data_IF_308687629959
#
_entry.id   IF_308687629959
#
_cell.length_a   1.000
_cell.length_b   1.000
_cell.length_c   1.000
_cell.angle_alpha   90.00
_cell.angle_beta   90.00
_cell.angle_gamma   90.00
#
_symmetry.space_group_name_H-M   'P 1'
#
loop_
_entity.id
_entity.type
_entity.pdbx_description
1 polymer ?
#
# COMPACT_ATOMS: atom_id res chain seq x y z
N UNK A 1 27.34 35.46 -19.31
CA UNK A 1 25.96 37.13 -18.80
C UNK A 1 25.53 36.66 -17.88
N UNK A 2 24.77 37.27 -17.28
CA UNK A 2 24.31 37.26 -15.69
C UNK A 2 23.49 38.28 -15.42
N UNK A 3 22.32 37.73 -14.69
CA UNK A 3 21.62 39.06 -14.10
C UNK A 3 21.58 38.97 -12.92
N UNK A 4 21.61 40.58 -12.77
CA UNK A 4 21.80 41.04 -11.56
C UNK A 4 20.84 42.40 -11.35
N UNK A 5 20.12 42.57 -10.49
CA UNK A 5 19.23 43.90 -10.01
C UNK A 5 17.83 44.31 -11.20
N UNK A 6 17.41 42.85 -12.06
CA UNK A 6 16.60 43.01 -12.82
C UNK A 6 17.22 43.12 -14.32
N UNK A 7 18.73 43.18 -14.37
CA UNK A 7 19.00 43.65 -15.76
C UNK A 7 19.83 42.53 -15.97
N UNK A 8 20.23 42.32 -17.42
CA UNK A 8 21.31 41.35 -18.18
C UNK A 8 22.53 42.10 -17.99
N UNK A 9 23.37 41.89 -17.25
CA UNK A 9 25.28 42.22 -17.85
C UNK A 9 25.90 41.28 -18.11
N UNK A 10 27.04 41.55 -17.91
CA UNK A 10 28.16 40.83 -18.55
C UNK A 10 29.37 40.53 -17.38
N UNK A 11 29.59 39.47 -16.38
CA UNK A 11 30.14 39.67 -15.05
C UNK A 11 30.92 38.48 -15.44
N UNK A 12 32.11 38.66 -14.64
CA UNK A 12 33.62 37.52 -14.00
C UNK A 12 32.43 36.69 -13.61
N UNK A 13 33.15 35.34 -14.12
CA UNK A 13 32.40 34.09 -13.40
C UNK A 13 32.65 34.18 -11.70
N UNK A 14 33.85 34.69 -11.21
CA UNK A 14 34.13 34.76 -9.64
C UNK A 14 33.45 35.62 -9.13
N UNK A 15 32.24 36.23 -9.82
CA UNK A 15 31.09 37.15 -9.05
C UNK A 15 30.02 36.99 -9.29
N UNK A 16 29.41 36.03 -10.28
CA UNK A 16 28.51 34.91 -10.01
C UNK A 16 28.29 34.20 -8.69
N UNK A 17 27.02 34.55 -8.10
CA UNK A 17 26.70 33.69 -6.66
C UNK A 17 26.02 32.48 -6.76
N UNK A 18 25.21 32.73 -8.11
CA UNK A 18 23.97 31.16 -8.37
C UNK A 18 24.38 30.65 -9.62
N UNK A 19 24.37 29.53 -10.37
CA UNK A 19 24.30 29.24 -11.59
C UNK A 19 23.16 28.33 -11.86
N UNK A 20 22.74 28.06 -12.50
CA UNK A 20 21.16 26.94 -13.04
C UNK A 20 22.28 25.62 -12.93
N UNK A 21 21.85 24.83 -12.63
CA UNK A 21 22.39 23.20 -12.08
C UNK A 21 21.98 22.44 -13.68
N UNK A 22 20.88 22.89 -14.30
CA UNK A 22 20.32 22.45 -15.56
C UNK A 22 19.22 23.10 -16.53
N UNK A 23 19.43 23.19 -18.31
CA UNK A 23 18.50 24.06 -18.47
C UNK A 23 17.07 23.43 -18.24
N UNK A 24 16.65 22.40 -17.90
CA UNK A 24 15.20 21.85 -17.28
C UNK A 24 14.44 23.07 -16.42
N UNK A 25 15.79 23.52 -15.61
CA UNK A 25 15.11 24.53 -14.28
C UNK A 25 14.23 26.12 -15.51
N UNK A 26 14.34 25.80 -16.21
CA UNK A 26 13.84 27.03 -17.10
C UNK A 26 12.37 26.90 -17.78
N UNK A 27 11.98 25.33 -17.52
CA UNK A 27 10.26 25.23 -17.69
C UNK A 27 9.74 25.04 -16.49
N UNK A 28 8.47 24.44 -16.48
CA UNK A 28 7.81 23.37 -15.65
C UNK A 28 7.95 22.14 -15.90
N UNK A 29 7.81 21.28 -14.38
CA UNK A 29 7.90 20.00 -14.47
C UNK A 29 7.84 19.00 -15.55
N UNK A 30 6.46 19.34 -16.02
CA UNK A 30 5.72 18.82 -17.19
C UNK A 30 6.44 18.61 -18.59
N UNK A 31 6.64 19.95 -18.91
CA UNK A 31 7.84 20.32 -19.57
C UNK A 31 8.90 20.18 -20.02
N UNK A 32 9.60 19.84 -18.67
CA UNK A 32 11.03 19.28 -18.75
C UNK A 32 11.10 17.49 -19.07
N UNK A 33 9.69 16.57 -18.91
CA UNK A 33 9.54 15.46 -19.61
C UNK A 33 9.34 15.49 -20.89
N UNK A 34 9.14 16.27 -21.83
CA UNK A 34 9.28 16.33 -23.12
C UNK A 34 9.92 16.22 -23.65
N UNK A 35 10.25 15.11 -24.28
CA UNK A 35 11.97 15.21 -25.15
C UNK A 35 12.49 15.70 -26.46
N UNK A 36 12.99 16.32 -26.51
CA UNK A 36 13.20 17.32 -27.81
C UNK A 36 12.51 18.22 -28.08
N UNK A 37 12.07 18.66 -27.01
CA UNK A 37 11.08 20.38 -26.55
C UNK A 37 11.44 21.25 -27.70
N UNK A 38 12.35 21.38 -27.42
CA UNK A 38 13.43 22.54 -28.36
C UNK A 38 12.82 22.46 -30.01
N UNK A 39 12.38 21.35 -30.19
CA UNK A 39 11.91 21.51 -31.79
C UNK A 39 10.69 21.67 -31.76
N UNK A 40 9.51 21.51 -31.08
CA UNK A 40 8.24 21.41 -30.90
C UNK A 40 7.75 23.25 -30.52
N UNK A 41 6.50 23.32 -31.71
CA UNK A 41 6.24 24.71 -31.16
C UNK A 41 5.47 25.17 -29.83
N UNK A 42 5.62 26.31 -29.18
CA UNK A 42 5.15 26.82 -27.74
C UNK A 42 3.29 26.14 -27.52
N UNK A 43 2.75 26.07 -28.64
CA UNK A 43 1.64 25.80 -28.47
C UNK A 43 1.32 24.46 -28.21
N UNK A 44 2.14 23.86 -29.40
CA UNK A 44 2.18 22.21 -29.19
C UNK A 44 2.64 21.74 -27.66
N UNK A 45 3.48 22.08 -27.30
CA UNK A 45 4.35 21.85 -26.11
C UNK A 45 3.53 22.00 -25.09
N UNK A 46 2.95 23.07 -24.77
CA UNK A 46 1.89 23.51 -23.91
C UNK A 46 0.44 22.36 -24.40
N UNK A 47 -0.24 21.79 -25.03
CA UNK A 47 -0.67 21.10 -25.19
C UNK A 47 -0.13 19.95 -24.80
N UNK A 48 0.48 19.43 -25.36
CA UNK A 48 0.94 18.17 -25.02
C UNK A 48 1.26 17.69 -23.67
N UNK A 49 2.27 19.06 -22.48
CA UNK A 49 2.29 19.02 -20.87
C UNK A 49 1.22 19.03 -20.25
N UNK A 50 -0.16 19.48 -21.34
CA UNK A 50 -1.59 19.24 -20.32
C UNK A 50 -2.10 17.70 -20.18
N UNK A 51 -1.64 17.45 -21.54
CA UNK A 51 -2.43 15.91 -22.02
C UNK A 51 -1.51 14.94 -20.95
N UNK A 52 -0.16 15.13 -20.11
CA UNK A 52 0.46 14.58 -19.62
C UNK A 52 0.21 14.56 -18.34
N UNK A 53 -0.42 15.44 -18.14
CA UNK A 53 -1.18 15.34 -16.62
C UNK A 53 -2.59 14.83 -16.63
N UNK A 54 -3.12 14.53 -17.87
CA UNK A 54 -4.47 13.97 -17.72
C UNK A 54 -4.37 12.19 -18.13
N UNK A 55 -2.94 12.02 -18.20
CA UNK A 55 -2.28 10.35 -18.24
C UNK A 55 -3.07 9.52 -16.93
N UNK A 56 -3.78 8.39 -17.62
CA UNK A 56 -4.67 7.43 -16.73
C UNK A 56 -3.38 6.55 -16.59
N UNK A 57 -3.38 5.76 -15.45
CA UNK A 57 -2.37 4.47 -15.32
C UNK A 57 -3.01 3.48 -15.92
N UNK A 58 -2.06 2.63 -16.79
CA UNK A 58 -2.60 1.40 -17.33
C UNK A 58 -2.27 0.30 -16.46
N UNK A 59 -3.04 -0.94 -17.05
CA UNK A 59 -2.60 -1.90 -15.98
C UNK A 59 -1.60 -2.32 -15.64
N UNK A 60 -0.50 -2.01 -16.97
CA UNK A 60 1.25 -2.24 -16.89
C UNK A 60 1.32 -1.39 -17.66
N UNK A 61 2.44 -0.33 -16.33
CA UNK A 61 3.26 0.70 -17.49
C UNK A 61 4.76 0.02 -17.78
N UNK A 62 4.81 1.16 -19.01
CA UNK A 62 6.18 0.55 -19.74
C UNK A 62 7.10 1.69 -19.47
N UNK A 63 8.68 1.46 -19.06
CA UNK A 63 9.42 2.83 -19.17
C UNK A 63 9.40 3.15 -20.55
N UNK A 64 9.46 4.46 -21.09
CA UNK A 64 9.63 5.10 -22.37
C UNK A 64 10.90 5.04 -22.83
N UNK A 65 11.29 4.72 -24.33
CA UNK A 65 12.20 4.39 -25.05
C UNK A 65 13.43 5.92 -24.73
N UNK A 66 12.59 6.49 -25.46
CA UNK A 66 13.61 8.23 -25.06
C UNK A 66 12.51 8.97 -24.29
N UNK A 67 13.40 9.51 -22.99
CA UNK A 67 13.58 10.13 -21.71
C UNK A 67 14.37 11.65 -22.07
N UNK A 68 14.15 12.13 -20.88
CA UNK A 68 14.81 13.69 -20.64
C UNK A 68 15.51 13.07 -19.59
N UNK A 69 16.09 12.71 -18.95
CA UNK A 69 16.78 12.30 -17.13
C UNK A 69 15.62 12.23 -16.51
N UNK A 70 14.66 13.30 -16.19
CA UNK A 70 13.71 14.19 -15.18
C UNK A 70 12.79 12.74 -14.96
N UNK A 71 12.43 11.77 -15.49
CA UNK A 71 11.63 10.77 -15.22
C UNK A 71 11.44 9.94 -13.75
N UNK A 72 12.76 9.73 -13.37
CA UNK A 72 13.30 8.93 -12.29
C UNK A 72 13.34 10.31 -10.84
N UNK A 73 14.03 11.31 -11.07
CA UNK A 73 13.38 12.29 -9.50
C UNK A 73 12.29 12.50 -9.75
N UNK A 74 11.31 13.00 -10.99
CA UNK A 74 9.70 13.09 -10.52
C UNK A 74 8.98 11.62 -9.98
N UNK A 75 9.55 10.45 -10.49
CA UNK A 75 8.70 9.72 -9.96
C UNK A 75 8.75 9.57 -8.54
N UNK A 76 10.43 9.52 -7.41
CA UNK A 76 10.42 9.70 -6.47
C UNK A 76 9.52 10.74 -5.67
N UNK A 77 10.35 11.80 -6.38
CA UNK A 77 9.77 13.09 -5.58
C UNK A 77 8.11 13.01 -5.17
N UNK A 78 7.53 12.85 -6.52
CA UNK A 78 5.92 12.23 -6.48
C UNK A 78 5.20 11.47 -5.27
N UNK A 79 6.13 11.09 -4.49
CA UNK A 79 5.92 10.20 -3.45
C UNK A 79 4.83 8.80 -3.90
N UNK A 80 4.56 8.43 -5.32
CA UNK A 80 3.55 7.35 -5.58
C UNK A 80 4.70 6.20 -5.51
N UNK A 81 6.14 6.13 -5.80
CA UNK A 81 7.17 5.11 -5.12
C UNK A 81 7.36 4.55 -4.08
N UNK A 82 7.98 3.85 -3.57
CA UNK A 82 8.07 3.53 -2.17
C UNK A 82 10.12 3.44 -1.93
N UNK A 83 10.09 4.44 -1.32
CA UNK A 83 11.79 4.42 -1.22
C UNK A 83 11.97 4.02 -0.03
N UNK A 84 13.53 3.84 0.00
CA UNK A 84 14.43 3.06 1.13
C UNK A 84 14.56 4.44 2.70
N UNK A 85 14.39 4.63 3.42
CA UNK A 85 15.00 5.96 4.52
C UNK A 85 16.18 5.54 4.92
N UNK A 86 16.68 4.38 5.20
CA UNK A 86 17.79 4.03 5.24
C UNK A 86 18.15 2.64 4.72
N UNK A 87 19.60 2.47 4.57
CA UNK A 87 20.21 1.20 3.93
C UNK A 87 20.44 -0.11 5.05
N UNK A 88 19.92 -0.88 3.90
CA UNK A 88 19.81 -2.04 5.14
C UNK A 88 20.13 -3.40 3.78
N UNK A 89 19.45 -4.47 4.28
CA UNK A 89 19.39 -5.74 3.49
C UNK A 89 17.90 -6.22 4.00
N UNK A 90 17.15 -5.89 2.95
CA UNK A 90 15.65 -6.53 2.75
C UNK A 90 15.93 -8.19 3.21
N UNK A 91 14.83 -8.50 4.32
CA UNK A 91 14.50 -9.63 5.30
C UNK A 91 13.80 -10.42 4.85
N UNK A 92 12.45 -9.91 3.97
CA UNK A 92 11.20 -10.61 3.56
C UNK A 92 10.25 -9.32 3.02
N UNK A 93 10.05 -9.67 1.43
CA UNK A 93 9.15 -9.19 0.34
C UNK A 93 7.82 -9.84 0.69
N UNK A 94 6.89 -9.51 0.62
CA UNK A 94 5.23 -10.24 0.72
C UNK A 94 4.36 -8.76 -0.14
N UNK A 95 3.66 -9.25 -0.76
CA UNK A 95 2.77 -8.55 -1.84
C UNK A 95 2.10 -6.81 -0.96
N UNK A 96 1.98 -7.04 0.15
CA UNK A 96 1.48 -6.37 1.12
C UNK A 96 2.52 -5.34 1.76
N UNK A 97 3.88 -6.13 1.89
CA UNK A 97 4.82 -5.55 2.93
C UNK A 97 6.11 -5.94 2.33
N UNK A 98 7.69 -4.77 2.86
CA UNK A 98 8.67 -4.72 2.70
C UNK A 98 9.08 -4.77 4.14
N UNK A 99 10.14 -5.70 4.43
CA UNK A 99 10.98 -6.05 5.98
C UNK A 99 12.18 -5.85 5.81
N UNK A 100 12.72 -4.37 5.95
CA UNK A 100 14.38 -3.99 5.74
C UNK A 100 15.23 -4.19 6.87
N UNK A 101 16.18 -4.83 7.04
CA UNK A 101 17.44 -5.02 8.37
C UNK A 101 18.16 -4.07 7.85
N UNK A 102 17.68 -2.71 9.04
CA UNK A 102 18.78 -1.30 9.02
C UNK A 102 20.15 -1.89 8.76
N UNK A 103 20.59 -1.19 8.49
CA UNK A 103 22.70 -1.39 8.34
C UNK A 103 23.41 -0.92 9.99
N UNK A 104 24.00 -1.27 10.98
CA UNK A 104 24.16 -0.78 12.21
C UNK A 104 24.75 0.83 12.16
N UNK A 105 25.17 0.92 11.23
CA UNK A 105 25.87 2.23 10.78
C UNK A 105 24.82 3.28 10.74
N UNK A 106 23.26 2.98 10.16
CA UNK A 106 22.64 4.23 10.04
C UNK A 106 21.58 4.02 11.08
N UNK A 107 21.43 3.09 12.01
CA UNK A 107 20.87 2.64 13.46
C UNK A 107 21.23 3.62 14.76
N UNK A 108 20.93 4.36 14.78
CA UNK A 108 21.05 5.36 15.99
C UNK A 108 20.49 4.90 16.92
N UNK A 109 21.08 5.30 18.36
CA UNK A 109 20.92 4.77 19.66
C UNK A 109 19.51 4.64 20.02
N UNK A 110 18.38 3.88 20.57
CA UNK A 110 17.14 3.87 20.77
C UNK A 110 16.38 3.66 19.72
N UNK A 111 16.67 3.88 18.11
CA UNK A 111 15.58 2.94 17.36
C UNK A 111 15.80 2.14 16.92
N UNK A 112 14.88 1.04 16.61
CA UNK A 112 14.47 0.14 16.10
C UNK A 112 15.74 -0.11 15.02
N UNK A 113 16.26 -1.35 14.79
CA UNK A 113 17.01 -1.56 13.47
C UNK A 113 16.45 -2.53 12.18
N UNK A 114 14.83 -1.95 12.00
CA UNK A 114 14.09 -2.76 11.44
C UNK A 114 13.00 -1.16 10.72
N UNK A 115 13.03 -1.62 9.31
CA UNK A 115 11.59 -0.70 8.60
C UNK A 115 11.30 -1.60 7.71
N UNK A 116 9.85 -1.12 8.51
CA UNK A 116 8.72 -2.46 7.69
C UNK A 116 7.94 -0.85 6.65
N UNK A 117 7.73 -1.50 5.39
CA UNK A 117 6.95 -0.37 4.40
C UNK A 117 5.84 -1.13 4.20
N UNK A 118 4.75 -0.83 4.54
CA UNK A 118 3.19 -0.94 3.74
C UNK A 118 3.10 -0.64 2.58
N UNK A 119 3.04 -1.87 1.52
CA UNK A 119 2.31 -1.29 0.14
C UNK A 119 0.78 -0.91 0.36
N UNK A 120 0.75 0.04 -0.52
CA UNK A 120 -0.76 0.63 -0.75
C UNK A 120 -1.26 -0.64 -1.64
N UNK A 121 -2.60 -1.26 -1.46
CA UNK A 121 -2.59 -2.62 -2.47
C UNK A 121 -4.19 -1.89 -3.05
N UNK A 122 -4.47 -1.86 -4.03
CA UNK A 122 -5.55 -2.02 -4.64
C UNK A 122 -6.93 -0.69 -3.76
N UNK A 123 -6.15 0.45 -3.88
CA UNK A 123 -6.73 1.62 -3.64
C UNK A 123 -7.60 2.38 -4.67
N UNK A 124 -9.01 3.31 -4.25
CA UNK A 124 -9.13 4.52 -4.84
C UNK A 124 -8.82 5.90 -4.73
N UNK A 125 -8.13 6.43 -5.57
CA UNK A 125 -7.48 7.78 -6.08
C UNK A 125 -8.91 8.76 -5.86
N UNK A 126 -8.42 9.61 -6.12
CA UNK A 126 -9.46 11.02 -5.93
C UNK A 126 -10.14 10.93 -7.50
N UNK A 127 -9.58 10.48 -8.32
CA UNK A 127 -9.66 10.10 -9.98
C UNK A 127 -10.72 9.00 -10.26
N UNK A 128 -10.87 8.30 -9.13
CA UNK A 128 -11.41 6.68 -9.61
C UNK A 128 -9.96 5.81 -10.22
N UNK A 129 -9.11 6.14 -10.25
CA UNK A 129 -8.02 5.21 -10.33
C UNK A 129 -7.81 4.55 -9.74
N UNK A 130 -6.52 3.05 -9.71
CA UNK A 130 -6.55 2.30 -9.23
C UNK A 130 -5.10 2.78 -8.54
N UNK A 131 -4.77 2.83 -7.35
CA UNK A 131 -3.12 2.62 -6.58
C UNK A 131 -2.92 1.64 -6.21
N UNK A 132 -1.78 0.77 -7.36
CA UNK A 132 -1.48 -0.47 -6.41
C UNK A 132 0.32 -0.15 -6.19
N UNK A 133 0.88 -0.30 -5.57
CA UNK A 133 2.11 -0.77 -5.39
C UNK A 133 3.01 -1.70 -5.47
N UNK A 134 3.64 -2.52 -6.36
CA UNK A 134 4.48 -3.27 -6.37
C UNK A 134 5.97 -3.64 -5.90
N UNK A 135 6.65 -4.44 -5.37
CA UNK A 135 7.49 -4.66 -5.16
C UNK A 135 8.56 -5.13 -6.26
N UNK A 136 9.85 -3.96 -6.25
CA UNK A 136 10.92 -4.34 -6.75
C UNK A 136 11.92 -4.96 -6.79
N UNK A 137 12.38 -4.96 -5.14
CA UNK A 137 13.15 -6.43 -4.46
C UNK A 137 13.21 -7.00 -3.87
N UNK A 138 13.76 -8.00 -3.52
CA UNK A 138 13.96 -9.83 -3.34
C UNK A 138 14.37 -9.33 -2.03
N UNK A 139 14.18 -10.51 -1.27
CA UNK A 139 14.81 -11.21 0.16
C UNK A 139 16.03 -11.30 -0.22
N UNK A 140 17.39 -10.94 0.50
CA UNK A 140 18.31 -10.89 0.52
C UNK A 140 19.04 -9.23 -0.08
N UNK A 141 18.54 -8.76 -1.11
CA UNK A 141 19.08 -7.73 -1.83
C UNK A 141 19.55 -6.67 -0.84
N UNK A 142 21.06 -5.96 -1.04
CA UNK A 142 21.27 -4.80 -0.20
C UNK A 142 20.48 -3.61 -0.97
N UNK A 143 20.19 -3.07 -0.14
CA UNK A 143 19.84 -1.21 -0.29
C UNK A 143 20.90 -0.74 0.40
N UNK A 144 20.78 0.81 -0.54
CA UNK A 144 21.02 2.15 -0.16
C UNK A 144 20.25 3.12 0.62
N UNK A 145 20.04 3.82 0.68
CA UNK A 145 18.98 5.26 1.66
C UNK A 145 19.04 6.02 -0.08
N UNK A 146 17.49 6.04 0.04
CA UNK A 146 16.70 6.65 -1.23
C UNK A 146 16.66 5.44 -2.59
N UNK A 147 17.09 4.17 -2.43
CA UNK A 147 16.95 3.52 -3.23
C UNK A 147 15.48 3.35 -3.66
N UNK A 148 14.82 2.87 -5.25
CA UNK A 148 13.10 2.55 -4.81
C UNK A 148 12.95 0.98 -4.57
N UNK A 149 11.87 0.98 -3.90
CA UNK A 149 11.97 -0.55 -2.90
C UNK A 149 10.56 -1.04 -3.66
N UNK A 150 9.47 0.41 -4.24
CA UNK A 150 8.39 -0.78 -5.30
C UNK A 150 7.98 0.38 -6.11
N UNK A 151 7.51 0.27 -7.03
CA UNK A 151 6.80 0.86 -8.51
C UNK A 151 5.18 1.13 -7.90
N UNK A 152 4.97 2.49 -8.26
CA UNK A 152 3.61 2.68 -8.11
C UNK A 152 2.06 2.67 -9.04
N UNK A 153 1.90 3.43 -9.01
CA UNK A 153 0.62 3.49 -10.03
C UNK A 153 1.87 4.58 -11.42
N UNK A 154 1.17 4.33 -12.61
CA UNK A 154 2.55 4.54 -13.71
C UNK A 154 4.13 5.10 -13.52
N UNK A 155 4.80 3.55 -12.91
CA UNK A 155 5.85 3.91 -12.61
C UNK A 155 6.14 2.67 -13.11
N UNK A 156 7.48 2.18 -13.89
CA UNK A 156 8.21 1.18 -14.16
C UNK A 156 9.95 1.02 -13.24
N UNK A 157 10.44 0.18 -12.89
CA UNK A 157 11.83 0.33 -12.10
C UNK A 157 11.84 1.51 -11.62
N UNK A 158 11.34 2.40 -11.11
CA UNK A 158 11.90 3.52 -10.04
C UNK A 158 11.49 4.76 -11.08
N UNK A 159 11.13 4.47 -12.55
CA UNK A 159 10.94 5.81 -13.08
C UNK A 159 9.45 5.92 -13.85
N UNK A 160 8.94 7.17 -14.31
CA UNK A 160 7.55 7.55 -14.69
C UNK A 160 7.54 6.92 -15.88
N UNK A 161 6.12 6.61 -15.96
CA UNK A 161 5.88 5.66 -17.76
C UNK A 161 4.50 5.67 -17.26
N UNK A 162 4.32 6.96 -17.72
CA UNK A 162 2.82 7.21 -18.15
C UNK A 162 2.24 6.64 -19.29
N UNK A 163 2.57 5.81 -20.17
CA UNK A 163 1.72 5.26 -21.69
C UNK A 163 2.40 3.81 -21.70
N UNK A 164 2.62 3.58 -23.20
CA UNK A 164 3.08 2.55 -23.38
C UNK A 164 3.64 3.06 -24.96
N UNK A 165 5.26 2.15 -25.35
CA UNK A 165 5.38 2.42 -26.48
C UNK A 165 4.76 1.77 -27.33
N UNK A 166 5.11 2.11 -28.65
CA UNK A 166 3.79 1.64 -29.87
C UNK A 166 5.15 1.69 -30.82
N UNK A 167 4.88 0.59 -31.40
CA UNK A 167 5.16 0.84 -33.21
C UNK A 167 4.32 1.76 -33.98
N UNK A 168 4.74 2.82 -35.15
CA UNK A 168 3.96 3.69 -35.14
C UNK A 168 4.52 3.80 -36.92
N UNK A 169 3.15 3.51 -37.43
CA UNK A 169 3.69 3.95 -38.93
C UNK A 169 2.85 5.69 -39.84
N UNK A 170 3.98 6.68 -40.29
CA UNK A 170 3.31 7.90 -40.54
C UNK A 170 2.48 7.43 -42.21
N UNK A 171 1.66 7.51 -42.10
CA UNK A 171 1.15 7.17 -43.47
C UNK A 171 -0.43 7.57 -44.07
N UNK A 172 -1.03 7.82 -44.99
CA UNK A 172 -2.28 7.59 -45.03
C UNK A 172 -2.66 6.52 -45.58
N UNK A 173 -3.50 6.29 -44.85
CA UNK A 173 -4.02 5.13 -45.32
C UNK A 173 -6.07 4.76 -45.07
N UNK A 174 -6.38 4.93 -46.33
CA UNK A 174 -7.62 4.97 -46.92
C UNK A 174 -8.48 5.81 -46.65
N UNK A 175 -8.09 7.17 -46.49
CA UNK A 175 -8.91 8.03 -45.41
C UNK A 175 -9.38 8.09 -44.16
N UNK A 176 -9.25 6.33 -43.81
CA UNK A 176 -9.56 6.23 -42.46
C UNK A 176 -8.48 7.25 -41.47
N UNK A 177 -7.35 8.01 -41.28
CA UNK A 177 -6.92 8.51 -40.43
C UNK A 177 -6.56 10.36 -41.04
N UNK A 178 -8.15 10.22 -41.25
CA UNK A 178 -7.87 11.85 -41.90
C UNK A 178 -7.99 13.10 -40.67
N UNK A 179 -7.63 13.91 -40.43
CA UNK A 179 -7.05 14.83 -39.45
C UNK A 179 -6.71 14.25 -38.56
N UNK A 180 -7.10 14.36 -37.00
CA UNK A 180 -6.46 13.56 -35.83
C UNK A 180 -6.84 12.37 -35.84
N UNK A 181 -7.62 11.63 -36.88
CA UNK A 181 -7.91 10.20 -36.27
C UNK A 181 -6.76 9.28 -36.38
N UNK A 182 -6.57 8.62 -35.60
CA UNK A 182 -6.02 7.52 -35.22
C UNK A 182 -6.39 6.27 -35.68
N UNK A 183 -5.74 5.31 -36.49
CA UNK A 183 -6.30 3.55 -36.52
C UNK A 183 -5.12 2.93 -35.68
N UNK A 184 -5.72 1.84 -35.12
CA UNK A 184 -5.62 1.29 -33.77
C UNK A 184 -5.02 -0.32 -34.12
N UNK A 185 -3.87 -1.29 -34.29
CA UNK A 185 -4.15 -2.43 -34.56
C UNK A 185 -5.05 -2.84 -33.75
N UNK A 186 -5.54 -4.41 -33.80
CA UNK A 186 -6.57 -5.05 -33.19
C UNK A 186 -5.48 -6.03 -31.46
N UNK A 187 -4.41 -6.08 -32.34
CA UNK A 187 -3.08 -6.36 -31.32
C UNK A 187 -3.07 -5.91 -30.26
N UNK A 188 -3.49 -4.11 -29.64
CA UNK A 188 -3.53 -3.05 -28.69
C UNK A 188 -4.33 -3.75 -27.83
N UNK A 189 -5.72 -4.04 -28.62
CA UNK A 189 -6.58 -4.82 -27.50
C UNK A 189 -6.11 -6.08 -26.94
N UNK A 190 -5.74 -7.03 -27.91
CA UNK A 190 -5.50 -8.38 -27.10
C UNK A 190 -3.98 -8.12 -26.43
N UNK A 191 -3.27 -7.37 -26.47
CA UNK A 191 -2.38 -7.60 -25.21
C UNK A 191 -2.58 -6.63 -23.86
N UNK A 192 -3.95 -5.72 -23.99
CA UNK A 192 -4.42 -5.16 -22.85
C UNK A 192 -3.27 -3.89 -22.45
N UNK A 193 -2.77 -3.45 -23.92
CA UNK A 193 -1.89 -2.20 -23.78
C UNK A 193 -2.08 -0.94 -22.92
N UNK A 194 -3.95 -0.39 -23.22
CA UNK A 194 -4.49 1.20 -22.77
C UNK A 194 -5.22 0.07 -21.61
N UNK A 195 -5.33 -0.69 -21.22
CA UNK A 195 -6.18 -1.58 -20.47
C UNK A 195 -5.90 -0.85 -19.37
N UNK A 196 -7.17 -0.18 -18.20
CA UNK A 196 -7.14 0.98 -16.92
C UNK A 196 -8.18 -0.08 -15.94
N UNK A 197 -7.96 0.03 -14.67
CA UNK A 197 -8.51 -0.18 -13.51
C UNK A 197 -9.52 1.23 -12.96
N UNK A 198 -10.57 1.05 -13.43
CA UNK A 198 -11.23 2.15 -12.42
C UNK A 198 -11.93 1.34 -11.03
N UNK A 199 -11.82 2.02 -9.90
CA UNK A 199 -12.29 1.81 -8.71
C UNK A 199 -13.14 2.88 -8.38
N UNK A 200 -14.60 2.55 -8.52
CA UNK A 200 -16.08 3.29 -7.63
C UNK A 200 -16.29 3.05 -6.49
N UNK A 201 -16.38 3.63 -5.88
CA UNK A 201 -16.76 4.25 -4.04
C UNK A 201 -18.21 4.55 -3.94
N UNK A 202 -19.43 3.41 -4.01
CA UNK A 202 -20.55 3.63 -3.33
C UNK A 202 -20.46 3.74 -1.59
N UNK A 203 -21.79 4.35 -1.29
CA UNK A 203 -21.92 5.09 0.16
C UNK A 203 -23.07 4.45 0.42
N UNK A 204 -23.59 3.76 1.34
CA UNK A 204 -24.89 3.84 2.27
C UNK A 204 -24.69 4.03 3.56
N UNK A 205 -25.99 5.15 3.92
CA UNK A 205 -25.86 5.47 5.16
C UNK A 205 -27.19 4.98 5.33
N UNK A 206 -27.32 4.34 6.66
CA UNK A 206 -28.72 3.95 7.66
C UNK A 206 -28.77 4.99 8.30
N UNK A 207 -29.83 5.82 8.42
CA UNK A 207 -30.30 7.28 9.47
C UNK A 207 -31.21 6.85 10.21
N UNK A 208 -31.06 7.52 11.45
CA UNK A 208 -32.76 7.58 11.98
C UNK A 208 -33.52 8.67 11.41
N UNK A 209 -35.11 7.75 11.08
CA UNK A 209 -36.39 8.62 10.52
C UNK A 209 -36.83 8.85 11.78
N UNK A 210 -38.36 10.14 11.38
CA UNK A 210 -39.06 9.98 12.47
C UNK A 210 -40.35 8.48 12.64
N UNK A 211 -40.02 7.93 11.31
CA UNK A 211 -41.19 7.00 12.11
C UNK A 211 -40.25 5.33 12.24
N UNK A 212 -38.88 5.64 12.39
CA UNK A 212 -37.95 4.34 12.88
C UNK A 212 -36.65 4.18 12.22
N UNK A 213 -35.77 3.61 12.64
CA UNK A 213 -34.54 3.63 12.56
C UNK A 213 -34.79 2.95 10.80
N UNK A 214 -33.61 3.23 9.91
CA UNK A 214 -33.12 2.80 8.90
C UNK A 214 -32.47 1.82 9.23
N UNK A 215 -32.75 0.31 8.85
CA UNK A 215 -31.87 -0.75 9.07
C UNK A 215 -31.18 -1.62 7.64
N UNK A 216 -29.87 -2.09 7.68
CA UNK A 216 -29.45 -2.73 6.78
C UNK A 216 -29.37 -4.17 7.17
N UNK A 217 -30.04 -4.58 5.66
CA UNK A 217 -30.38 -6.13 6.38
C UNK A 217 -30.33 -6.56 5.06
N UNK A 218 -30.69 -8.29 4.72
CA UNK A 218 -30.50 -9.24 3.67
C UNK A 218 -32.20 -9.58 3.73
N UNK A 219 -32.88 -8.97 4.23
CA UNK A 219 -34.34 -9.69 3.81
C UNK A 219 -34.77 -7.98 4.22
N UNK A 220 -34.92 -8.65 2.59
CA UNK A 220 -35.78 -7.30 1.77
C UNK A 220 -37.32 -7.40 1.01
N UNK A 221 -38.49 -7.00 1.49
CA UNK A 221 -39.51 -7.46 1.08
C UNK A 221 -39.69 -7.08 -0.50
N UNK A 222 -40.23 -8.39 -1.30
CA UNK A 222 -40.80 -8.24 -2.69
C UNK A 222 -39.36 -8.94 -3.49
N UNK A 223 -38.08 -8.94 -3.19
CA UNK A 223 -36.73 -9.45 -3.81
C UNK A 223 -36.94 -10.64 -3.92
N UNK A 224 -36.95 -11.22 -5.22
CA UNK A 224 -36.49 -12.78 -5.35
C UNK A 224 -35.14 -13.09 -5.06
N UNK A 225 -34.70 -14.79 -4.14
CA UNK A 225 -33.77 -15.27 -3.64
C UNK A 225 -32.22 -15.10 -4.74
N UNK A 226 -32.78 -15.03 -5.99
CA UNK A 226 -31.68 -14.74 -6.82
C UNK A 226 -30.88 -13.09 -7.29
N UNK A 227 -31.64 -12.44 -6.53
CA UNK A 227 -31.00 -11.05 -6.54
C UNK A 227 -30.47 -11.18 -5.23
N UNK A 228 -30.75 -12.11 -4.01
CA UNK A 228 -30.03 -11.73 -2.62
C UNK A 228 -29.17 -12.34 -2.37
N UNK A 229 -28.70 -13.51 -3.74
CA UNK A 229 -27.97 -14.23 -3.46
C UNK A 229 -26.04 -13.76 -3.27
N UNK A 230 -25.98 -12.25 -3.61
CA UNK A 230 -24.67 -11.60 -3.97
C UNK A 230 -24.72 -10.89 -2.46
N UNK A 231 -25.30 -11.13 -1.79
CA UNK A 231 -25.67 -10.58 -0.55
C UNK A 231 -25.47 -11.39 0.90
N UNK A 232 -24.32 -11.07 1.94
CA UNK A 232 -24.01 -11.98 3.00
C UNK A 232 -25.29 -12.03 4.25
N UNK A 233 -24.88 -12.20 4.75
CA UNK A 233 -26.05 -12.02 6.26
C UNK A 233 -26.32 -11.00 6.70
N UNK A 234 -25.57 -10.01 6.67
CA UNK A 234 -25.86 -8.75 7.19
C UNK A 234 -26.27 -8.08 6.15
N UNK A 235 -26.42 -8.37 4.99
CA UNK A 235 -27.56 -7.89 3.80
C UNK A 235 -26.35 -6.70 3.06
N UNK A 236 -25.05 -7.08 2.84
CA UNK A 236 -23.83 -6.30 2.45
C UNK A 236 -23.28 -7.52 1.35
N UNK A 237 -23.29 -7.23 0.15
CA UNK A 237 -22.48 -7.79 -0.60
C UNK A 237 -20.98 -8.37 -0.48
N UNK A 238 -20.51 -9.65 -0.87
CA UNK A 238 -19.53 -10.28 -0.12
C UNK A 238 -18.36 -9.31 -1.00
N UNK A 239 -17.16 -9.73 -0.64
CA UNK A 239 -15.89 -9.30 -1.58
C UNK A 239 -15.73 -10.08 -2.56
N UNK A 240 -15.31 -9.72 -3.40
CA UNK A 240 -14.95 -10.89 -4.82
C UNK A 240 -16.25 -11.31 -5.75
N UNK A 241 -17.69 -10.84 -5.20
CA UNK A 241 -19.15 -10.89 -6.04
C UNK A 241 -18.40 -10.16 -7.15
N UNK A 242 -19.22 -10.70 -8.75
CA UNK A 242 -19.18 -10.43 -9.35
C UNK A 242 -20.68 -9.41 -9.92
N UNK A 243 -20.66 -8.09 -9.38
CA UNK A 243 -21.83 -7.08 -9.93
C UNK A 243 -22.15 -6.61 -11.29
N UNK A 244 -23.39 -6.42 -11.59
CA UNK A 244 -23.87 -6.24 -12.85
C UNK A 244 -24.94 -4.60 -12.98
N UNK A 245 -25.07 -4.10 -13.31
CA UNK A 245 -25.98 -2.58 -13.25
C UNK A 245 -27.59 -3.35 -12.70
N UNK A 246 -27.78 -2.60 -11.59
CA UNK A 246 -29.42 -3.16 -10.89
C UNK A 246 -28.97 -4.70 -9.73
N UNK A 247 -27.84 -4.47 -9.75
CA UNK A 247 -27.58 -5.88 -8.61
C UNK A 247 -27.86 -4.68 -7.66
N UNK A 248 -28.37 -5.73 -6.50
CA UNK A 248 -28.29 -4.70 -4.92
C UNK A 248 -27.38 -5.25 -4.16
N UNK A 249 -26.34 -4.02 -3.91
CA UNK A 249 -25.03 -3.84 -3.35
C UNK A 249 -24.90 -3.77 -1.65
N UNK A 250 -25.89 -3.30 -1.10
CA UNK A 250 -26.37 -2.97 0.45
C UNK A 250 -27.77 -3.48 0.36
N UNK A 251 -28.44 -4.30 0.75
CA UNK A 251 -29.48 -4.54 1.25
C UNK A 251 -30.32 -3.07 2.22
N UNK A 252 -30.98 -2.47 2.02
CA UNK A 252 -31.53 -1.17 3.17
C UNK A 252 -32.99 -1.35 3.33
N UNK A 253 -33.83 -1.18 4.00
CA UNK A 253 -34.86 -1.12 4.06
C UNK A 253 -35.59 0.34 5.33
N UNK A 254 -36.62 0.86 4.78
CA UNK A 254 -36.93 1.85 5.50
C UNK A 254 -38.48 1.81 6.21
N UNK A 255 -38.33 1.99 7.21
CA UNK A 255 -39.74 2.43 8.07
C UNK A 255 -41.21 2.96 7.10
N UNK A 256 -42.37 2.65 6.77
CA UNK A 256 -43.08 2.78 6.52
C UNK A 256 -44.22 3.60 7.24
N UNK A 257 -44.60 4.70 6.97
CA UNK A 257 -45.43 5.53 7.53
C UNK A 257 -46.71 4.72 7.76
N UNK A 258 -47.75 4.63 9.02
CA UNK A 258 -49.02 4.89 9.19
C UNK A 258 -49.80 5.18 8.25
N UNK A 259 -49.63 4.99 6.53
CA UNK A 259 -50.89 5.25 5.48
C UNK A 259 -52.03 3.88 6.08
N UNK A 260 -53.35 4.49 5.79
CA UNK A 260 -54.49 3.73 5.62
C UNK A 260 -53.72 2.47 4.85
N UNK A 261 -53.76 1.13 5.34
CA UNK A 261 -53.77 -0.05 4.15
C UNK A 261 -54.57 -0.07 3.13
N UNK A 262 -54.63 -0.42 1.81
CA UNK A 262 -55.20 -0.76 1.32
C UNK A 262 -56.18 -2.38 1.34
N UNK A 263 -57.14 -2.79 1.11
CA UNK A 263 -58.06 -4.28 1.51
C UNK A 263 -56.83 -5.09 0.37
N UNK A 264 -56.15 -4.73 -0.14
CA UNK A 264 -54.95 -5.46 -0.89
C UNK A 264 -53.78 -6.02 -0.07
N UNK A 265 -53.23 -4.54 0.58
CA UNK A 265 -51.93 -4.76 1.30
C UNK A 265 -51.95 -5.44 2.52
N UNK A 266 -53.72 -5.23 3.01
CA UNK A 266 -53.90 -5.87 4.37
C UNK A 266 -54.35 -7.59 3.75
N UNK A 267 -54.17 -7.81 2.69
CA UNK A 267 -54.25 -9.32 2.05
C UNK A 267 -52.78 -10.10 1.93
N UNK A 268 -51.77 -9.28 1.54
CA UNK A 268 -50.42 -9.33 1.21
C UNK A 268 -50.21 -9.57 2.66
N UNK A 269 -50.34 -8.72 3.54
CA UNK A 269 -50.12 -9.29 5.07
C UNK A 269 -50.46 -10.14 5.74
N UNK A 270 -51.80 -10.81 5.68
CA UNK A 270 -52.24 -12.18 5.54
C UNK A 270 -51.20 -13.34 5.21
N UNK A 271 -50.69 -13.08 4.21
CA UNK A 271 -49.92 -14.55 3.19
C UNK A 271 -48.78 -14.19 3.73
N UNK A 272 -47.89 -13.13 3.50
CA UNK A 272 -46.44 -12.69 3.38
C UNK A 272 -45.76 -12.48 4.90
N UNK A 273 -46.46 -12.15 5.91
CA UNK A 273 -46.60 -11.97 7.43
C UNK A 273 -46.24 -10.51 7.75
N UNK A 274 -46.24 -10.14 8.88
CA UNK A 274 -46.60 -8.47 9.23
C UNK A 274 -45.50 -7.96 8.61
N UNK A 275 -44.07 -8.17 8.78
CA UNK A 275 -42.88 -7.36 7.87
C UNK A 275 -43.24 -6.78 6.31
N UNK A 276 -43.89 -7.48 5.36
CA UNK A 276 -44.25 -7.03 3.83
C UNK A 276 -44.80 -6.01 3.91
N UNK A 277 -45.72 -5.47 5.14
CA UNK A 277 -46.01 -4.15 5.09
C UNK A 277 -45.58 -2.96 5.46
N UNK A 278 -44.70 -2.92 6.42
CA UNK A 278 -44.24 -2.04 7.41
C UNK A 278 -42.86 -1.40 6.65
N UNK A 279 -41.76 -1.68 5.70
CA UNK A 279 -40.84 -1.61 5.29
C UNK A 279 -41.10 -1.41 4.01
N UNK A 280 -40.57 -0.42 3.71
CA UNK A 280 -39.90 -0.40 1.66
C UNK A 280 -37.97 -0.20 1.47
N UNK A 281 -38.32 -0.75 0.61
CA UNK A 281 -37.10 -1.23 0.11
C UNK A 281 -36.65 0.73 -0.52
N UNK A 282 -35.47 0.76 0.27
CA UNK A 282 -34.39 1.92 -0.16
C UNK A 282 -32.82 1.63 -0.62
N UNK A 283 -32.97 0.33 -0.78
CA UNK A 283 -31.36 -0.75 -0.92
C UNK A 283 -30.65 0.07 -1.76
N UNK A 284 -28.73 -0.23 -1.79
CA UNK A 284 -28.19 0.91 -2.50
C UNK A 284 -28.26 -0.22 -3.80
N UNK A 285 -28.29 0.17 -4.88
CA UNK A 285 -28.38 -0.94 -6.43
C UNK A 285 -27.17 -0.09 -7.52
N UNK A 286 -26.16 -0.72 -7.72
CA UNK A 286 -25.41 -0.83 -8.80
C UNK A 286 -26.16 0.52 -10.09
N UNK A 287 -25.29 1.65 -10.07
CA UNK A 287 -25.48 1.88 -11.13
C UNK A 287 -25.27 1.70 -12.55
N UNK A 288 -26.26 2.15 -13.59
CA UNK A 288 -26.20 2.16 -15.04
C UNK A 288 -24.87 1.92 -15.39
N UNK A 289 -24.22 0.92 -16.50
CA UNK A 289 -22.74 0.95 -16.66
C UNK A 289 -22.00 0.71 -15.83
N UNK A 290 -22.17 0.18 -14.62
CA UNK A 290 -21.06 -0.13 -13.91
C UNK A 290 -21.40 -1.93 -13.98
N UNK A 291 -20.08 -2.46 -14.11
CA UNK A 291 -19.90 -4.16 -14.32
C UNK A 291 -18.25 -4.24 -13.54
N UNK A 292 -18.76 -4.86 -12.51
CA UNK A 292 -17.06 -5.39 -11.78
C UNK A 292 -17.03 -6.26 -10.99
N UNK A 293 -16.07 -6.44 -10.16
CA UNK A 293 -16.22 -7.32 -8.95
C UNK A 293 -15.88 -6.42 -7.88
N UNK A 294 -16.44 -6.75 -6.45
CA UNK A 294 -16.25 -6.00 -5.30
C UNK A 294 -14.74 -6.32 -4.74
N UNK A 295 -13.93 -5.24 -4.61
CA UNK A 295 -12.63 -5.65 -4.18
C UNK A 295 -12.88 -5.17 -2.44
N UNK A 296 -13.58 -4.39 -2.12
CA UNK A 296 -13.35 -3.88 -0.32
C UNK A 296 -14.60 -3.46 -0.11
N UNK A 297 -15.00 -3.78 1.11
CA UNK A 297 -15.93 -3.27 1.73
C UNK A 297 -15.75 -2.49 3.13
N UNK A 298 -16.23 -1.15 3.68
CA UNK A 298 -15.58 -1.18 4.92
C UNK A 298 -17.09 -0.86 5.83
N UNK A 299 -17.20 -1.11 6.93
CA UNK A 299 -18.37 -0.74 7.68
C UNK A 299 -18.08 0.09 8.80
N UNK A 300 -19.09 0.86 9.49
CA UNK A 300 -18.79 1.94 10.37
C UNK A 300 -20.22 1.68 11.24
N UNK A 301 -20.36 1.43 12.26
CA UNK A 301 -21.03 1.78 13.29
C UNK A 301 -20.75 2.68 14.34
N UNK A 302 -21.98 3.02 15.40
CA UNK A 302 -21.91 4.20 16.16
C UNK A 302 -21.29 3.44 17.49
N UNK A 303 -20.53 4.61 18.26
CA UNK A 303 -20.01 3.95 19.78
C UNK A 303 -21.31 3.47 20.16
N UNK A 304 -21.00 2.04 21.14
CA UNK A 304 -22.26 1.22 21.79
C UNK A 304 -23.08 0.66 20.89
N UNK A 305 -22.89 0.44 19.58
CA UNK A 305 -24.04 -0.77 18.93
C UNK A 305 -23.29 -1.91 18.91
N UNK A 306 -23.21 -3.00 19.03
CA UNK A 306 -22.37 -4.13 18.67
C UNK A 306 -22.61 -4.34 17.26
N UNK A 307 -21.34 -4.76 17.08
CA UNK A 307 -20.47 -5.05 15.89
C UNK A 307 -21.05 -6.09 15.22
N UNK A 308 -21.45 -6.12 13.79
CA UNK A 308 -21.94 -7.29 13.35
C UNK A 308 -20.09 -8.08 13.29
N UNK A 309 -20.61 -9.42 12.73
CA UNK A 309 -19.03 -10.38 12.35
C UNK A 309 -18.24 -10.08 11.32
N UNK A 310 -18.70 -9.41 10.34
CA UNK A 310 -17.68 -8.47 9.35
C UNK A 310 -17.23 -7.69 10.05
N UNK A 311 -17.57 -6.80 10.96
CA UNK A 311 -16.74 -5.26 11.17
C UNK A 311 -15.76 -6.15 12.37
N UNK A 312 -16.09 -7.51 13.26
CA UNK A 312 -15.28 -8.03 14.00
C UNK A 312 -14.09 -8.70 13.26
N UNK A 313 -14.26 -9.42 11.85
CA UNK A 313 -13.33 -10.12 10.88
C UNK A 313 -12.71 -8.83 10.26
N UNK A 314 -12.84 -8.00 9.79
CA UNK A 314 -11.86 -6.69 9.33
C UNK A 314 -11.23 -6.20 10.56
N UNK A 315 -11.57 -6.10 11.65
CA UNK A 315 -10.89 -5.60 13.09
C UNK A 315 -10.03 -6.45 12.93
N UNK A 316 -10.37 -7.95 13.47
CA UNK A 316 -9.21 -8.81 13.50
C UNK A 316 -8.03 -9.28 12.54
N UNK A 317 -8.06 -8.82 11.24
CA UNK A 317 -7.71 -8.97 9.94
C UNK A 317 -6.49 -7.73 10.10
N UNK A 318 -6.56 -6.36 10.88
CA UNK A 318 -5.88 -5.21 10.63
C UNK A 318 -5.42 -5.88 12.23
N UNK A 319 -5.66 -6.52 13.21
CA UNK A 319 -4.40 -6.87 14.26
C UNK A 319 -4.09 -7.62 14.40
N UNK A 320 -3.91 -9.08 13.27
CA UNK A 320 -3.54 -9.89 13.08
C UNK A 320 -2.42 -9.20 12.05
N UNK A 321 -2.33 -8.24 10.98
CA UNK A 321 -1.30 -7.95 10.00
C UNK A 321 -0.43 -6.81 11.31
N UNK A 322 -0.97 -5.87 12.13
CA UNK A 322 0.18 -5.35 13.10
C UNK A 322 0.79 -6.31 14.26
N UNK A 323 0.37 -7.55 14.29
CA UNK A 323 0.74 -8.38 15.36
C UNK A 323 1.98 -9.10 14.62
N UNK A 324 2.13 -9.45 13.01
CA UNK A 324 2.58 -9.78 12.15
C UNK A 324 3.84 -9.12 11.93
N UNK A 325 3.24 -7.55 12.01
CA UNK A 325 4.49 -6.53 12.05
C UNK A 325 5.53 -6.81 13.09
N UNK A 326 4.68 -6.61 14.11
CA UNK A 326 5.84 -6.52 15.58
C UNK A 326 6.32 -7.62 15.26
N UNK A 327 6.27 -9.25 15.47
CA UNK A 327 6.70 -10.54 15.47
C UNK A 327 7.72 -9.97 14.69
N UNK A 328 8.05 -9.89 13.36
CA UNK A 328 9.29 -9.79 12.59
C UNK A 328 10.28 -8.71 13.02
N UNK A 329 9.53 -7.86 13.38
CA UNK A 329 10.69 -6.70 14.23
C UNK A 329 11.28 -7.40 15.77
N UNK A 330 10.16 -7.87 16.50
CA UNK A 330 10.90 -8.71 17.79
C UNK A 330 12.60 -9.78 17.09
N UNK A 331 11.99 -10.16 15.91
CA UNK A 331 12.79 -11.59 15.63
C UNK A 331 14.02 -11.24 15.26
N UNK A 332 13.71 -10.21 14.09
CA UNK A 332 15.29 -9.24 13.78
C UNK A 332 15.98 -8.72 14.91
N UNK A 333 15.29 -7.72 15.44
CA UNK A 333 15.59 -7.44 17.07
C UNK A 333 16.64 -8.41 17.65
N UNK A 334 15.72 -9.33 17.86
CA UNK A 334 16.74 -10.74 18.75
C UNK A 334 17.61 -11.26 18.06
N UNK A 335 17.49 -11.12 16.39
CA UNK A 335 18.75 -11.67 15.89
C UNK A 335 20.18 -11.10 15.87
N UNK A 336 19.48 -9.37 15.70
CA UNK A 336 21.00 -8.15 15.90
C UNK A 336 21.29 -8.42 16.95
N UNK A 337 20.79 -8.22 18.33
CA UNK A 337 21.04 -8.48 19.68
C UNK A 337 22.12 -9.47 20.07
N UNK A 338 21.28 -11.31 18.95
CA UNK A 338 22.26 -12.20 19.54
C UNK A 338 23.66 -12.14 18.73
N UNK A 339 23.99 -11.54 17.68
CA UNK A 339 24.84 -11.44 16.56
C UNK A 339 25.76 -10.82 17.33
N UNK A 340 25.12 -9.78 18.23
CA UNK A 340 26.17 -8.40 18.93
C UNK A 340 26.65 -9.24 20.20
N UNK A 341 25.99 -9.82 21.02
CA UNK A 341 26.03 -10.82 22.40
C UNK A 341 27.11 -11.83 22.24
N UNK A 342 27.47 -12.67 20.81
CA UNK A 342 27.95 -13.49 20.17
C UNK A 342 29.43 -12.89 20.24
N UNK A 343 29.69 -12.01 19.52
CA UNK A 343 30.71 -11.32 19.57
C UNK A 343 30.94 -10.81 21.24
N UNK A 344 30.81 -10.36 21.89
CA UNK A 344 31.10 -9.86 22.84
C UNK A 344 31.47 -10.87 24.32
N UNK A 345 30.96 -11.81 23.92
CA UNK A 345 30.68 -13.35 24.59
C UNK A 345 31.96 -14.50 24.15
N UNK A 346 32.12 -14.31 23.03
CA UNK A 346 33.33 -14.87 22.18
C UNK A 346 34.68 -15.25 23.11
N UNK A 347 34.85 -16.38 23.60
CA UNK A 347 36.15 -16.37 24.23
C UNK A 347 35.89 -16.85 25.80
N UNK A 348 34.91 -16.46 26.37
CA UNK A 348 34.79 -15.95 27.54
C UNK A 348 34.22 -17.60 28.42
N UNK A 349 34.79 -18.14 29.26
CA UNK A 349 33.83 -19.37 29.64
C UNK A 349 32.59 -18.78 30.72
N UNK A 350 31.83 -19.82 31.57
CA UNK A 350 30.30 -20.14 31.74
C UNK A 350 31.06 -20.42 33.92
N UNK A 351 30.58 -19.51 34.29
CA UNK A 351 30.65 -19.48 35.84
C UNK A 351 30.07 -20.76 36.45
N UNK A 352 28.42 -21.01 35.82
CA UNK A 352 27.21 -21.75 36.29
C UNK A 352 27.11 -22.55 35.28
N UNK A 353 25.97 -23.56 35.33
CA UNK A 353 25.71 -24.49 34.78
C UNK A 353 24.57 -23.55 34.28
N UNK A 354 23.93 -23.62 32.91
CA UNK A 354 22.87 -22.95 32.02
C UNK A 354 21.71 -24.16 31.70
N UNK A 355 20.45 -24.08 32.83
CA UNK A 355 19.40 -24.74 32.60
C UNK A 355 18.50 -24.51 31.23
N UNK A 356 17.50 -25.33 30.92
CA UNK A 356 16.24 -24.70 30.41
C UNK A 356 15.48 -23.90 31.04
N UNK A 357 14.07 -23.38 30.29
CA UNK A 357 13.57 -22.69 31.18
C UNK A 357 12.67 -22.98 32.40
N UNK A 358 12.76 -24.32 32.25
CA UNK A 358 11.95 -25.32 33.34
C UNK A 358 12.61 -25.24 34.40
N UNK A 359 14.18 -25.35 34.46
CA UNK A 359 15.34 -26.29 34.91
C UNK A 359 15.01 -27.53 35.37
N UNK A 360 15.04 -28.26 34.11
CA UNK A 360 15.09 -29.74 33.97
C UNK A 360 15.70 -29.96 33.18
N UNK A 361 16.95 -29.69 32.40
CA UNK A 361 17.64 -29.75 31.57
C UNK A 361 18.84 -28.83 31.48
N UNK A 362 19.79 -29.77 31.43
CA UNK A 362 21.16 -29.23 31.55
C UNK A 362 21.93 -28.54 30.35
N UNK A 363 21.44 -27.29 29.80
CA UNK A 363 21.89 -26.86 28.23
C UNK A 363 23.57 -26.88 27.91
N UNK A 364 24.15 -26.06 29.06
CA UNK A 364 25.75 -25.94 28.98
C UNK A 364 26.15 -26.26 30.73
N UNK A 365 27.70 -27.01 30.41
CA UNK A 365 28.00 -26.90 32.30
C UNK A 365 29.25 -25.79 32.24
N UNK A 366 29.02 -25.75 33.36
CA UNK A 366 30.41 -24.66 34.11
C UNK A 366 31.44 -24.90 33.55
N UNK A 367 32.51 -23.90 33.02
CA UNK A 367 33.42 -23.84 32.44
C UNK A 367 33.25 -23.87 31.32
N UNK A 368 32.57 -24.74 30.05
CA UNK A 368 32.70 -24.25 28.52
C UNK A 368 32.88 -23.14 28.41
N UNK A 369 33.77 -23.29 27.38
CA UNK A 369 33.91 -22.17 26.54
C UNK A 369 33.17 -21.67 25.36
N UNK A 370 32.62 -20.53 25.11
CA UNK A 370 31.62 -19.76 24.55
C UNK A 370 32.66 -19.53 23.09
N UNK A 371 32.69 -20.77 22.32
CA UNK A 371 32.54 -20.67 20.99
C UNK A 371 31.27 -19.64 20.43
N UNK A 372 31.76 -18.80 19.10
CA UNK A 372 30.47 -18.36 18.35
C UNK A 372 29.62 -19.64 17.57
N UNK A 373 29.84 -21.16 17.15
CA UNK A 373 28.86 -22.21 17.27
C UNK A 373 28.19 -22.11 18.64
N UNK A 374 28.68 -22.70 20.02
CA UNK A 374 28.14 -22.87 21.03
C UNK A 374 26.84 -21.68 20.83
N UNK A 375 27.46 -20.03 20.82
CA UNK A 375 26.52 -19.16 21.12
C UNK A 375 25.25 -19.10 19.75
N UNK A 376 25.90 -19.29 18.66
CA UNK A 376 24.74 -19.31 17.48
C UNK A 376 23.78 -20.16 17.70
N UNK A 377 24.34 -21.78 18.10
CA UNK A 377 23.19 -22.80 19.07
C UNK A 377 22.20 -22.70 19.79
N UNK A 378 22.58 -21.41 20.37
CA UNK A 378 21.58 -20.94 21.39
C UNK A 378 20.38 -20.14 21.24
N UNK A 379 19.37 -20.46 21.87
CA UNK A 379 18.38 -19.18 21.94
C UNK A 379 18.58 -18.41 22.63
N UNK A 380 17.78 -17.05 22.34
CA UNK A 380 18.04 -15.79 22.64
C UNK A 380 17.85 -15.57 23.82
N UNK A 381 16.92 -16.72 24.84
CA UNK A 381 16.23 -16.08 26.09
C UNK A 381 17.53 -17.16 26.82
N UNK A 382 18.65 -18.29 26.20
CA UNK A 382 19.41 -18.52 27.02
C UNK A 382 20.34 -17.58 27.65
N UNK A 383 20.93 -17.20 26.13
CA UNK A 383 21.86 -16.46 25.92
C UNK A 383 21.91 -15.32 27.42
N UNK A 384 20.55 -14.83 27.48
CA UNK A 384 20.60 -13.41 28.42
C UNK A 384 20.66 -14.10 29.43
N UNK A 385 20.76 -15.18 30.26
CA UNK A 385 20.67 -15.84 31.39
C UNK A 385 22.19 -16.54 31.58
N UNK A 386 23.36 -16.33 30.57
CA UNK A 386 24.52 -16.76 30.60
C UNK A 386 25.71 -15.96 32.04
N UNK A 387 26.00 -16.79 33.10
CA UNK A 387 26.68 -15.76 34.11
C UNK A 387 28.44 -16.02 33.69
N UNK A 388 28.82 -15.30 33.48
CA UNK A 388 30.40 -15.23 32.91
C UNK A 388 31.30 -15.06 33.93
N UNK A 389 32.62 -15.93 33.88
CA UNK A 389 33.57 -16.28 34.81
C UNK A 389 34.86 -15.06 34.35
N UNK A 390 34.96 -14.37 35.69
CA UNK A 390 36.26 -13.29 35.12
C UNK A 390 36.20 -12.35 36.37
N UNK A 391 37.43 -11.91 36.47
CA UNK A 391 37.25 -10.50 37.37
C UNK A 391 36.83 -9.31 36.34
N UNK A 392 36.28 -9.05 35.48
CA UNK A 392 36.48 -7.93 34.97
C UNK A 392 34.58 -7.72 35.62
N UNK A 393 34.30 -7.02 36.52
CA UNK A 393 33.00 -6.47 37.07
C UNK A 393 32.83 -5.60 35.71
N UNK A 394 33.48 -5.01 34.73
CA UNK A 394 33.16 -3.92 33.78
C UNK A 394 32.54 -4.95 31.98
N UNK A 395 32.64 -5.78 32.48
CA UNK A 395 32.06 -6.53 31.22
C UNK A 395 30.71 -6.88 31.56
N UNK A 396 30.45 -7.87 32.76
CA UNK A 396 29.65 -7.74 33.24
C UNK A 396 28.43 -6.53 33.48
N UNK A 397 29.56 -5.76 34.03
CA UNK A 397 28.30 -4.43 34.24
C UNK A 397 27.95 -3.91 32.46
N UNK A 398 28.70 -3.95 31.16
CA UNK A 398 28.25 -3.53 29.91
C UNK A 398 26.86 -4.85 29.68
N UNK A 399 27.28 -5.61 30.02
CA UNK A 399 26.33 -6.62 29.28
C UNK A 399 25.18 -6.38 30.54
N UNK A 400 25.06 -6.24 31.46
CA UNK A 400 23.38 -6.20 32.21
C UNK A 400 23.28 -4.76 31.55
N UNK A 401 23.65 -3.63 31.59
CA UNK A 401 23.37 -2.41 30.97
C UNK A 401 22.98 -2.60 29.51
N UNK A 402 23.58 -3.37 28.36
CA UNK A 402 22.70 -3.73 27.57
C UNK A 402 21.25 -4.23 27.70
N UNK A 403 21.42 -5.41 28.52
CA UNK A 403 20.23 -6.34 28.75
C UNK A 403 19.06 -5.63 29.07
N UNK A 404 19.40 -4.24 30.09
CA UNK A 404 18.43 -3.75 30.43
C UNK A 404 18.01 -2.35 29.64
N UNK A 405 18.72 -2.30 28.46
CA UNK A 405 18.28 -1.34 27.17
C UNK A 405 17.41 -2.11 26.46
N UNK A 406 17.75 -3.30 26.17
CA UNK A 406 16.46 -4.56 25.24
C UNK A 406 15.31 -5.15 25.99
N UNK A 407 14.74 -4.78 26.95
CA UNK A 407 13.81 -5.08 27.19
C UNK A 407 12.79 -3.58 27.35
N UNK A 408 13.17 -2.63 27.07
CA UNK A 408 12.83 -1.47 26.78
C UNK A 408 11.77 -1.36 25.45
#
# INVERSE_FOLDING_TARGET
>A
SCRSHNEFMLSMPDKVQYMDVAPSQIVSVAASLIPFLEHDDANRALMGSNMQRQAVPTLRSETPLVGTGMERPVAIDSGVTVIARRGGVVDSVDASRIVVRVNDAETTAGEAGVDIYNLTKYTRSNQNTCINQRPLVHAGDAIARGDVLADGPSTDLGELALGQNLLVAFMPWNGYNFEDSILISERVVQEDRFTTIHIEELTCVARDTKLGPEEITADIPNVGESALAKLDEAGIAFIGAEVKAGDILVGKVTPKGETQLTPEEKLLRAIFGEKAGDVRDASLICPPGIEGIIVGVKTFSRKGIEKDDRAKAIEQEELDMMEKNLQDEVRILHDEVKKRMVVMLQGHALRADLYDEYGREKVLRKGTGLTPEVLQGLPYDHIVRLKLGGDDSTLQDQYSIRMQGSEI
#
